data_IF_636772385151
#
_entry.id   IF_636772385151
#
_cell.length_a   1.000
_cell.length_b   1.000
_cell.length_c   1.000
_cell.angle_alpha   90.00
_cell.angle_beta   90.00
_cell.angle_gamma   90.00
#
_symmetry.space_group_name_H-M   'P 1'
#
loop_
_entity.id
_entity.type
_entity.pdbx_description
1 polymer ?
#
# COMPACT_ATOMS: atom_id res chain seq x y z
N UNK A 1 21.89 -5.29 4.55
CA UNK A 1 19.99 -5.81 4.71
C UNK A 1 20.14 -6.39 3.47
N UNK A 2 19.19 -6.95 2.98
CA UNK A 2 18.76 -8.34 1.75
C UNK A 2 17.89 -7.28 1.06
N UNK A 3 18.32 -6.84 -0.38
CA UNK A 3 17.43 -6.06 -1.38
C UNK A 3 16.46 -7.11 -2.19
N UNK A 4 15.65 -6.66 -2.61
CA UNK A 4 15.06 -7.79 -3.75
C UNK A 4 14.54 -6.52 -4.85
N UNK A 5 15.28 -6.88 -6.03
CA UNK A 5 14.99 -6.09 -7.55
C UNK A 5 13.91 -6.69 -8.28
N UNK A 6 12.65 -6.24 -8.47
CA UNK A 6 11.46 -6.83 -9.46
C UNK A 6 11.19 -5.56 -10.64
N UNK A 7 11.83 -4.46 -10.78
CA UNK A 7 12.07 -3.18 -11.98
C UNK A 7 11.62 -4.12 -13.20
N UNK A 8 10.35 -3.01 -13.94
CA UNK A 8 9.94 -3.42 -14.70
C UNK A 8 9.81 -5.49 -15.02
N UNK A 9 9.51 -6.07 -13.95
CA UNK A 9 9.52 -7.69 -13.35
C UNK A 9 8.13 -7.28 -13.36
N UNK A 10 7.93 -9.01 -12.88
CA UNK A 10 6.79 -9.78 -12.59
C UNK A 10 7.14 -10.89 -11.41
N UNK A 11 6.36 -10.48 -10.43
CA UNK A 11 6.31 -11.92 -9.48
C UNK A 11 4.88 -12.12 -9.31
N UNK A 12 4.50 -13.09 -9.73
CA UNK A 12 2.89 -13.47 -9.64
C UNK A 12 2.40 -14.49 -8.97
N UNK A 13 1.83 -15.05 -7.84
CA UNK A 13 1.00 -16.48 -7.56
C UNK A 13 -0.15 -16.25 -7.74
N UNK A 14 -0.27 -17.05 -8.60
CA UNK A 14 -1.47 -17.49 -9.67
C UNK A 14 -2.44 -18.75 -8.39
N UNK A 15 -2.20 -19.32 -7.20
CA UNK A 15 -3.10 -19.77 -6.87
C UNK A 15 -4.10 -19.30 -5.90
N UNK A 16 -4.64 -19.90 -4.73
CA UNK A 16 -5.12 -19.08 -3.71
C UNK A 16 -4.81 -19.01 -2.29
N UNK A 17 -3.77 -19.53 -1.99
CA UNK A 17 -2.77 -19.20 -0.94
C UNK A 17 -2.11 -17.74 -0.46
N UNK A 18 -1.05 -17.76 0.34
CA UNK A 18 -1.02 -16.39 0.34
C UNK A 18 0.79 -16.33 0.01
N UNK A 19 0.98 -15.06 -0.95
CA UNK A 19 2.35 -14.53 -1.19
C UNK A 19 2.70 -14.09 -0.48
N UNK A 20 4.14 -14.08 0.18
CA UNK A 20 5.11 -13.45 0.71
C UNK A 20 6.23 -12.71 0.26
N UNK A 21 6.16 -11.51 0.74
CA UNK A 21 7.27 -10.85 -0.08
C UNK A 21 7.86 -10.19 0.53
N UNK A 22 9.33 -10.88 0.87
CA UNK A 22 10.06 -10.40 2.34
C UNK A 22 11.61 -9.95 1.92
N UNK A 23 11.83 -8.60 1.78
CA UNK A 23 13.39 -7.65 1.79
C UNK A 23 13.33 -7.02 2.53
N UNK A 24 14.60 -7.63 3.62
CA UNK A 24 15.22 -7.02 5.24
C UNK A 24 15.54 -5.57 4.92
N UNK A 25 15.80 -5.26 3.54
CA UNK A 25 16.43 -3.63 2.85
C UNK A 25 15.28 -3.12 2.30
N UNK A 26 15.79 -2.97 0.67
CA UNK A 26 14.85 -2.08 -0.16
C UNK A 26 14.38 -3.44 -0.67
N UNK A 27 12.66 -2.79 -1.42
CA UNK A 27 12.28 -3.74 -2.20
C UNK A 27 11.58 -2.98 -3.27
N UNK A 28 12.18 -2.93 -4.38
CA UNK A 28 11.72 -2.00 -5.59
C UNK A 28 11.26 -2.83 -6.78
N UNK A 29 10.26 -2.45 -6.77
CA UNK A 29 8.83 -2.46 -8.17
C UNK A 29 8.69 -1.54 -8.89
N UNK A 30 9.73 -0.45 -9.14
CA UNK A 30 9.63 0.75 -9.64
C UNK A 30 9.02 -0.04 -11.32
N UNK A 31 8.11 0.23 -11.83
CA UNK A 31 7.61 0.30 -12.72
C UNK A 31 7.40 -1.49 -13.14
N UNK A 32 7.15 -2.42 -12.15
CA UNK A 32 6.67 -3.85 -11.97
C UNK A 32 5.81 -3.85 -11.20
N UNK A 33 5.47 -5.84 -11.46
CA UNK A 33 4.58 -6.27 -10.80
C UNK A 33 4.08 -7.29 -9.90
N UNK A 34 3.70 -6.91 -8.67
CA UNK A 34 3.80 -8.08 -7.87
C UNK A 34 2.10 -8.13 -7.33
N UNK A 35 1.53 -9.21 -8.07
CA UNK A 35 0.41 -9.59 -7.70
C UNK A 35 0.04 -11.28 -7.74
N UNK A 36 -1.00 -11.20 -6.57
CA UNK A 36 -1.04 -12.15 -5.66
C UNK A 36 -2.39 -12.44 -6.16
N UNK A 37 -3.38 -14.02 -6.62
CA UNK A 37 -4.59 -14.17 -6.56
C UNK A 37 -5.08 -14.97 -5.63
N UNK A 38 -4.32 -15.28 -4.54
CA UNK A 38 -4.98 -15.38 -3.03
C UNK A 38 -4.76 -13.53 -1.97
N UNK A 39 -4.03 -13.83 -1.12
CA UNK A 39 -3.61 -12.51 0.12
C UNK A 39 -2.70 -12.17 -0.53
N UNK A 40 -1.60 -11.44 -0.29
CA UNK A 40 -0.49 -10.92 -0.63
C UNK A 40 -0.34 -10.39 1.41
N UNK A 41 1.29 -10.92 1.24
CA UNK A 41 2.02 -9.85 2.65
C UNK A 41 3.41 -9.67 2.00
N UNK A 42 3.90 -8.32 1.93
CA UNK A 42 5.24 -7.94 1.72
C UNK A 42 5.46 -6.70 3.08
N UNK A 43 6.72 -7.48 2.95
CA UNK A 43 7.71 -6.35 3.90
C UNK A 43 8.79 -6.31 3.47
N UNK A 44 9.21 -5.00 4.07
CA UNK A 44 10.58 -3.99 3.42
C UNK A 44 10.51 -3.04 4.04
N UNK A 45 12.67 -2.51 4.54
CA UNK A 45 12.16 -1.30 5.06
C UNK A 45 12.09 -0.33 4.26
N UNK A 46 12.34 -0.26 3.17
CA UNK A 46 11.96 0.44 2.08
C UNK A 46 11.82 -0.08 0.65
N UNK A 47 10.27 0.28 0.52
CA UNK A 47 9.13 -0.35 -0.92
C UNK A 47 9.50 0.64 -1.81
N UNK A 48 9.73 0.86 -2.70
CA UNK A 48 9.62 1.54 -3.98
C UNK A 48 8.79 1.15 -5.05
N UNK A 49 7.25 1.76 -5.24
CA UNK A 49 6.56 1.25 -5.93
C UNK A 49 6.24 1.99 -7.04
N UNK A 50 7.19 3.14 -7.18
CA UNK A 50 6.36 3.80 -8.16
C UNK A 50 6.76 3.61 -9.69
N UNK A 51 5.54 4.38 -10.04
CA UNK A 51 4.69 3.46 -11.78
C UNK A 51 4.60 2.09 -11.56
N UNK A 52 4.65 1.34 -10.45
CA UNK A 52 4.24 -0.07 -10.28
C UNK A 52 3.19 -0.03 -9.42
N UNK A 53 3.01 -2.04 -9.96
CA UNK A 53 1.95 -2.42 -8.88
C UNK A 53 1.97 -3.45 -8.12
N UNK A 54 1.69 -2.98 -6.78
CA UNK A 54 1.25 -4.40 -6.16
C UNK A 54 -0.49 -4.69 -5.71
N UNK A 55 -0.53 -5.99 -6.08
CA UNK A 55 -1.98 -6.24 -6.17
C UNK A 55 -2.33 -7.38 -5.32
N UNK A 56 -3.16 -7.85 -4.48
CA UNK A 56 -3.69 -8.79 -4.44
C UNK A 56 -5.60 -8.94 -4.27
N UNK A 57 -5.57 -10.51 -4.76
CA UNK A 57 -7.23 -10.55 -5.44
C UNK A 57 -8.16 -10.85 -3.95
N UNK A 58 -7.32 -10.88 -2.54
CA UNK A 58 -8.26 -10.68 -1.66
C UNK A 58 -7.35 -10.16 -0.89
N UNK A 59 -6.78 -10.30 0.40
CA UNK A 59 -5.99 -9.31 1.18
C UNK A 59 -4.69 -8.74 1.11
N UNK A 60 -4.31 -7.84 1.39
CA UNK A 60 -2.69 -7.05 1.21
C UNK A 60 -2.56 -6.38 2.60
N UNK A 61 -1.48 -6.88 2.81
CA UNK A 61 -0.84 -6.63 4.20
C UNK A 61 0.40 -6.10 3.50
N UNK A 62 0.81 -4.84 4.16
CA UNK A 62 2.45 -4.27 3.82
C UNK A 62 2.66 -3.14 5.09
N UNK A 63 3.88 -3.95 5.43
CA UNK A 63 4.63 -3.51 6.60
C UNK A 63 5.73 -2.80 6.23
N UNK A 64 6.14 -1.51 6.12
CA UNK A 64 7.16 -0.77 5.58
C UNK A 64 7.92 -0.23 6.14
N UNK A 65 9.06 0.37 6.35
CA UNK A 65 9.56 1.53 7.32
C UNK A 65 9.30 2.97 6.49
N UNK A 66 9.25 2.20 5.29
CA UNK A 66 8.72 3.78 4.21
C UNK A 66 8.15 3.02 2.70
N UNK A 67 7.46 3.67 1.65
CA UNK A 67 6.88 3.19 0.54
C UNK A 67 6.80 4.73 -0.57
N UNK A 68 7.40 4.68 -1.37
CA UNK A 68 6.78 5.22 -2.21
C UNK A 68 5.96 4.65 -3.70
N UNK A 69 4.66 5.35 -3.16
CA UNK A 69 3.88 4.59 -4.07
C UNK A 69 3.46 5.98 -5.39
N UNK A 70 4.47 6.58 -5.95
CA UNK A 70 4.43 7.60 -6.83
C UNK A 70 3.96 7.32 -8.09
N UNK A 71 2.84 7.95 -8.11
CA UNK A 71 2.27 7.20 -9.81
C UNK A 71 1.67 5.52 -9.59
N UNK A 72 1.72 4.89 -8.76
CA UNK A 72 1.97 3.36 -8.63
C UNK A 72 0.89 2.83 -8.25
N UNK A 73 0.48 1.64 -7.75
CA UNK A 73 -0.74 1.30 -7.18
C UNK A 73 -0.27 -0.01 -6.41
N UNK A 74 -1.20 0.50 -5.26
CA UNK A 74 -1.08 -0.63 -4.04
C UNK A 74 -2.58 -0.73 -4.21
N UNK A 75 -3.39 -1.90 -4.23
CA UNK A 75 -4.54 -2.75 -4.17
C UNK A 75 -4.92 -4.17 -3.35
N UNK A 76 -6.01 -4.43 -3.05
CA UNK A 76 -6.42 -5.19 -2.47
C UNK A 76 -7.85 -5.60 -2.72
N UNK A 77 -8.42 -6.12 -3.42
CA UNK A 77 -9.98 -7.05 -3.41
C UNK A 77 -10.42 -6.82 -2.57
N UNK A 78 -10.33 -7.47 -1.34
CA UNK A 78 -11.33 -7.19 0.10
C UNK A 78 -10.29 -5.81 1.12
N UNK A 79 -9.44 -6.64 2.07
CA UNK A 79 -8.85 -5.87 2.67
C UNK A 79 -7.07 -5.22 2.76
N UNK A 80 -7.33 -4.01 2.74
CA UNK A 80 -5.98 -3.02 2.68
C UNK A 80 -5.40 -2.85 4.06
N UNK A 81 -4.30 -3.58 4.57
CA UNK A 81 -3.67 -2.81 5.77
C UNK A 81 -2.25 -2.50 5.57
N UNK A 82 -1.96 -1.26 5.76
CA UNK A 82 -0.89 -1.18 5.71
C UNK A 82 -0.22 -0.46 6.90
N UNK A 83 0.73 -0.42 7.60
CA UNK A 83 1.50 -0.28 8.83
C UNK A 83 3.31 0.18 7.93
N UNK A 84 3.55 1.65 8.43
CA UNK A 84 4.82 2.52 8.25
C UNK A 84 5.12 3.62 8.50
N UNK A 85 5.98 3.59 8.44
CA UNK A 85 6.60 5.15 8.40
C UNK A 85 6.37 6.21 7.67
N UNK A 86 6.96 6.88 6.56
CA UNK A 86 6.55 7.45 5.35
C UNK A 86 5.87 7.29 4.32
N UNK A 87 4.51 7.52 4.09
CA UNK A 87 4.28 6.55 2.69
C UNK A 87 3.76 8.15 1.65
N UNK A 88 4.60 7.84 0.52
CA UNK A 88 4.62 8.89 -0.54
C UNK A 88 3.55 7.89 -1.42
N UNK A 89 2.13 8.69 -1.66
CA UNK A 89 0.58 8.21 -2.41
C UNK A 89 0.73 9.58 -3.49
N UNK A 90 1.54 10.23 -3.54
CA UNK A 90 1.68 11.33 -4.93
C UNK A 90 1.24 10.58 -6.05
N UNK A 91 -0.07 11.11 -6.94
CA UNK A 91 -0.65 10.91 -7.91
C UNK A 91 -1.04 9.13 -8.06
N UNK A 92 -0.45 8.43 -6.87
CA UNK A 92 -0.65 6.85 -6.60
C UNK A 92 -2.28 6.77 -6.12
N UNK A 93 -2.11 5.19 -6.17
CA UNK A 93 -3.55 4.76 -5.75
C UNK A 93 -3.32 4.08 -4.50
N UNK A 94 -3.98 3.90 -3.23
CA UNK A 94 -3.90 2.95 -1.83
C UNK A 94 -5.77 2.39 -1.89
N UNK A 95 -5.98 1.42 -2.25
CA UNK A 95 -7.22 0.77 -2.63
C UNK A 95 -7.53 -0.65 -1.54
N UNK A 96 -8.64 -0.50 -1.14
CA UNK A 96 -9.47 -1.41 -1.18
C UNK A 96 -10.53 -1.89 -1.49
N UNK A 97 -10.76 -2.37 -2.41
CA UNK A 97 -12.24 -2.40 -3.86
C UNK A 97 -13.07 -2.43 -2.86
N UNK A 98 -13.38 -3.84 -2.42
CA UNK A 98 -14.63 -4.12 -1.83
C UNK A 98 -14.45 -3.97 0.25
N UNK A 99 -13.43 -4.16 0.78
CA UNK A 99 -13.45 -3.80 2.15
C UNK A 99 -12.76 -2.52 2.62
N UNK A 100 -12.43 -3.17 3.95
CA UNK A 100 -12.03 -1.92 4.95
C UNK A 100 -10.48 -1.72 4.46
N UNK A 101 -10.18 -0.62 4.34
CA UNK A 101 -8.41 0.03 4.32
C UNK A 101 -8.19 0.68 5.55
N UNK A 102 -7.44 -0.53 6.17
CA UNK A 102 -6.36 0.46 7.64
C UNK A 102 -5.11 1.17 7.30
N UNK A 103 -4.64 2.43 7.82
CA UNK A 103 -3.55 2.76 7.30
C UNK A 103 -3.05 3.26 9.27
N UNK A 104 -1.78 2.65 9.24
CA UNK A 104 -1.37 2.99 10.44
C UNK A 104 0.28 3.51 10.51
N UNK A 105 0.46 4.57 10.24
CA UNK A 105 1.51 4.94 9.37
C UNK A 105 1.69 6.30 9.91
N UNK A 106 3.53 6.64 9.96
CA UNK A 106 3.81 8.17 10.55
C UNK A 106 3.10 8.96 9.54
N UNK A 107 3.71 9.22 8.49
CA UNK A 107 2.84 10.03 7.49
C UNK A 107 2.59 9.44 6.41
N UNK A 108 1.33 10.40 5.84
CA UNK A 108 1.10 10.03 4.48
C UNK A 108 0.96 11.29 3.64
N UNK A 109 1.56 11.49 2.85
CA UNK A 109 1.45 12.56 1.19
C UNK A 109 0.28 11.76 0.67
N UNK A 110 -0.63 12.22 0.65
CA UNK A 110 -1.78 11.96 -0.80
C UNK A 110 -2.09 13.21 -1.54
N UNK A 111 -0.96 13.84 -2.56
CA UNK A 111 -1.22 14.61 -2.99
C UNK A 111 -1.26 14.63 -4.42
N UNK A 112 -2.68 14.92 -4.79
CA UNK A 112 -3.32 14.58 -6.29
C UNK A 112 -3.40 12.54 -6.29
N UNK A 113 -3.10 12.41 -5.01
CA UNK A 113 -3.32 10.85 -5.27
C UNK A 113 -4.75 10.37 -4.28
N UNK A 114 -4.97 8.85 -4.36
CA UNK A 114 -6.03 8.76 -3.55
C UNK A 114 -5.88 7.26 -2.98
N UNK A 115 -6.99 7.53 -1.80
CA UNK A 115 -6.95 6.28 -0.81
C UNK A 115 -8.45 6.12 -1.04
N UNK A 116 -8.88 5.25 -1.16
CA UNK A 116 -9.97 4.50 -1.31
C UNK A 116 -10.12 3.31 -0.68
N UNK A 117 -11.51 2.96 0.73
CA UNK A 117 -12.04 1.76 1.08
C UNK A 117 -13.39 1.58 0.51
N UNK A 118 -13.65 -0.03 -0.20
CA UNK A 118 -14.86 -0.34 -0.08
C UNK A 118 -15.69 -0.51 1.05
N UNK A 119 -15.59 -0.26 1.53
CA UNK A 119 -15.73 -0.69 3.13
C UNK A 119 -15.66 0.97 4.32
N UNK A 120 -14.81 0.71 5.35
CA UNK A 120 -14.66 1.72 5.78
C UNK A 120 -13.40 1.76 6.01
N UNK A 121 -12.85 3.49 5.85
CA UNK A 121 -11.24 3.19 6.16
C UNK A 121 -11.02 4.41 7.06
N UNK A 122 -9.94 3.59 7.41
CA UNK A 122 -9.51 3.90 9.16
C UNK A 122 -7.77 4.40 8.96
N UNK A 123 -7.60 5.44 9.30
CA UNK A 123 -6.38 6.03 9.47
C UNK A 123 -5.50 6.63 11.02
N UNK A 124 -4.81 5.95 11.08
CA UNK A 124 -4.30 6.35 12.77
C UNK A 124 -2.81 6.97 12.11
N UNK A 125 -2.58 8.05 12.17
CA UNK A 125 -1.45 8.99 11.23
C UNK A 125 -0.82 10.00 12.52
N UNK A 126 0.29 10.32 12.30
CA UNK A 126 1.22 11.48 12.83
C UNK A 126 1.18 12.88 11.97
N UNK A 127 1.52 12.44 11.09
CA UNK A 127 1.03 13.71 10.12
C UNK A 127 0.26 13.01 8.43
N UNK A 128 -0.84 13.89 7.91
CA UNK A 128 -1.72 14.22 6.62
C UNK A 128 -1.43 15.16 6.30
N UNK A 129 -1.05 15.02 4.57
CA UNK A 129 -0.87 16.12 3.45
C UNK A 129 -2.10 15.48 2.51
N UNK A 130 -2.57 15.90 2.30
CA UNK A 130 -4.11 15.53 1.38
C UNK A 130 -4.47 16.80 0.17
N UNK A 131 -3.88 17.14 -0.86
CA UNK A 131 -4.65 17.18 -2.01
C UNK A 131 -5.53 16.51 -2.56
N UNK A 132 -5.01 15.67 -2.66
CA UNK A 132 -5.97 14.35 -3.63
C UNK A 132 -7.14 13.69 -2.58
N UNK A 133 -7.70 12.66 -3.11
CA UNK A 133 -8.74 12.40 -2.38
C UNK A 133 -8.28 11.49 -1.62
N UNK A 134 -9.03 11.40 0.22
CA UNK A 134 -9.19 10.17 0.72
C UNK A 134 -10.95 9.83 1.32
N UNK A 135 -11.39 8.85 0.84
CA UNK A 135 -12.90 8.52 0.69
C UNK A 135 -12.61 7.15 1.07
N UNK A 136 -14.33 6.72 1.92
CA UNK A 136 -14.78 5.31 1.87
C UNK A 136 -16.22 5.27 1.48
N UNK A 137 -16.83 4.05 1.17
CA UNK A 137 -18.27 4.23 1.21
C UNK A 137 -18.93 4.09 2.20
N UNK A 138 -18.41 3.26 3.57
CA UNK A 138 -18.63 3.31 5.23
C UNK A 138 -18.14 4.73 5.98
N UNK A 139 -18.21 4.31 7.05
CA UNK A 139 -17.38 5.33 7.73
C UNK A 139 -15.72 5.79 7.71
N UNK A 140 -15.12 6.65 7.75
CA UNK A 140 -14.31 7.42 7.58
C UNK A 140 -13.76 7.89 8.65
N UNK A 141 -12.94 6.78 9.53
CA UNK A 141 -12.19 7.21 10.72
C UNK A 141 -10.77 8.02 10.53
N UNK A 142 -10.12 9.16 10.96
CA UNK A 142 -8.99 9.54 10.80
C UNK A 142 -9.08 10.20 11.73
N UNK A 143 -7.85 9.76 12.33
CA UNK A 143 -7.14 10.23 13.82
C UNK A 143 -5.49 10.55 13.62
N UNK A 144 -4.82 11.98 13.75
CA UNK A 144 -3.59 12.47 13.50
C UNK A 144 -3.61 12.85 15.06
N UNK A 145 -1.83 12.53 15.57
CA UNK A 145 -1.30 12.49 16.80
C UNK A 145 -0.63 13.85 16.53
N UNK A 146 -0.70 14.59 15.81
CA UNK A 146 0.28 15.44 15.83
C UNK A 146 1.91 15.74 16.28
N UNK A 147 2.64 15.06 16.08
CA UNK A 147 4.23 14.79 16.17
C UNK A 147 4.75 16.22 16.20
#
# INVERSE_FOLDING_TARGET
AGSLDNRAGSLAQTGTGLMTVNATGQLDNTGGKIEGNGDALVNAQVLLNSTGRIVAAQDATLNVGSLDNTQGTVAAGRHLQLSGGDIDNTKGQLQAVAGNATLNVANLNNTAGNVFAGANLSSTLDTLSNTGSLYAAGNQTLTTSGA
#
